data_IF_316415012197
#
_entry.id   IF_316415012197
#
_cell.length_a   1.000
_cell.length_b   1.000
_cell.length_c   1.000
_cell.angle_alpha   90.00
_cell.angle_beta   90.00
_cell.angle_gamma   90.00
#
_symmetry.space_group_name_H-M   'P 1'
#
loop_
_entity.id
_entity.type
_entity.pdbx_description
1 polymer ?
#
# COMPACT_ATOMS: atom_id res chain seq x y z
N UNK A 1 5.92 24.75 -10.18
CA UNK A 1 5.70 23.91 -11.47
C UNK A 1 5.45 25.04 -12.71
N UNK A 2 6.19 24.51 -13.67
CA UNK A 2 5.59 25.35 -14.86
C UNK A 2 5.20 24.25 -16.14
N UNK A 3 4.44 24.32 -16.75
CA UNK A 3 4.20 23.13 -18.04
C UNK A 3 3.26 23.41 -19.11
N UNK A 4 4.11 23.49 -20.06
CA UNK A 4 2.79 24.16 -21.32
C UNK A 4 2.26 25.09 -20.96
N UNK A 5 2.15 26.52 -20.21
CA UNK A 5 2.08 27.39 -19.83
C UNK A 5 1.38 27.47 -18.59
N UNK A 6 0.98 26.16 -18.49
CA UNK A 6 0.46 26.00 -17.26
C UNK A 6 1.21 26.22 -15.54
N UNK A 7 0.81 27.15 -14.86
CA UNK A 7 1.92 27.38 -13.66
C UNK A 7 0.92 26.72 -12.53
N UNK A 8 1.40 25.63 -11.82
CA UNK A 8 0.88 25.26 -10.73
C UNK A 8 1.67 25.94 -9.30
N UNK A 9 1.22 26.06 -8.31
CA UNK A 9 1.60 26.81 -7.05
C UNK A 9 1.67 25.54 -6.43
N UNK A 10 2.88 25.35 -6.00
CA UNK A 10 3.29 24.40 -5.29
C UNK A 10 3.13 24.72 -3.72
N UNK A 11 2.17 23.82 -2.81
CA UNK A 11 2.26 23.58 -0.97
C UNK A 11 3.28 22.93 -0.61
N UNK A 12 3.62 23.94 0.02
CA UNK A 12 4.87 22.85 1.10
C UNK A 12 4.89 23.05 2.46
N UNK A 13 4.65 22.61 3.15
CA UNK A 13 4.63 22.25 4.57
C UNK A 13 5.84 22.70 4.94
N UNK A 14 6.28 23.96 5.34
CA UNK A 14 7.42 24.32 6.21
C UNK A 14 7.17 23.61 7.22
N UNK A 15 6.83 23.12 8.20
CA UNK A 15 6.66 22.70 9.81
C UNK A 15 7.54 21.39 9.60
N UNK A 16 6.83 20.77 8.30
CA UNK A 16 7.39 19.17 7.93
C UNK A 16 8.80 19.00 7.81
N UNK A 17 9.81 18.57 8.73
CA UNK A 17 11.13 18.43 8.10
C UNK A 17 10.98 17.28 7.00
N UNK A 18 10.52 16.46 6.80
CA UNK A 18 10.60 15.43 5.91
C UNK A 18 10.54 15.73 4.50
N UNK A 19 9.51 16.97 4.40
CA UNK A 19 9.49 17.30 2.92
C UNK A 19 10.71 18.64 2.96
N UNK A 20 10.99 19.83 3.81
CA UNK A 20 12.04 20.39 3.81
C UNK A 20 13.38 19.75 3.29
N UNK A 21 13.61 18.54 3.74
CA UNK A 21 14.60 17.24 3.63
C UNK A 21 14.52 17.17 1.92
N UNK A 22 13.29 16.91 1.70
CA UNK A 22 13.03 16.14 0.77
C UNK A 22 13.72 17.14 -0.67
N UNK A 23 13.59 18.45 -0.59
CA UNK A 23 13.18 19.51 -1.46
C UNK A 23 14.81 19.81 -2.15
N UNK A 24 15.54 19.36 -0.93
CA UNK A 24 17.13 19.65 -1.02
C UNK A 24 17.54 18.89 -2.35
N UNK A 25 17.39 17.61 -2.56
CA UNK A 25 17.60 16.70 -2.92
C UNK A 25 17.30 17.22 -5.01
N UNK A 26 17.98 17.24 -5.88
CA UNK A 26 17.65 17.18 -6.90
C UNK A 26 16.63 16.75 -7.52
N UNK A 27 15.33 17.21 -8.58
CA UNK A 27 14.58 16.96 -8.99
C UNK A 27 15.25 15.89 -10.17
N UNK A 28 14.25 14.61 -10.52
CA UNK A 28 14.76 14.20 -11.36
C UNK A 28 13.92 13.97 -12.60
N UNK A 29 12.51 14.36 -11.73
CA UNK A 29 10.89 14.77 -12.85
C UNK A 29 9.66 15.00 -12.12
N UNK A 30 9.05 15.88 -12.80
CA UNK A 30 7.66 16.35 -12.35
C UNK A 30 6.55 14.89 -13.43
N UNK A 31 5.84 14.80 -12.65
CA UNK A 31 4.35 13.55 -13.37
C UNK A 31 3.04 14.09 -12.92
N UNK A 32 2.07 14.26 -14.02
CA UNK A 32 1.03 14.51 -13.53
C UNK A 32 -0.10 12.85 -13.17
N UNK A 33 -0.27 13.11 -11.85
CA UNK A 33 -1.09 11.78 -11.93
C UNK A 33 -2.32 11.72 -11.62
N UNK A 34 -3.44 10.99 -12.39
CA UNK A 34 -4.79 11.31 -12.10
C UNK A 34 -5.53 10.04 -11.03
N UNK A 35 -6.06 10.97 -10.42
CA UNK A 35 -6.63 9.87 -9.50
C UNK A 35 -8.55 10.18 -9.71
N UNK A 36 -9.18 9.02 -9.80
CA UNK A 36 -11.05 8.94 -8.94
C UNK A 36 -11.06 8.95 -7.86
N UNK A 37 -11.23 9.95 -6.37
CA UNK A 37 -11.31 10.15 -5.17
C UNK A 37 -13.03 11.02 -5.03
N UNK A 38 -13.47 10.14 -4.19
CA UNK A 38 -14.98 9.85 -4.33
C UNK A 38 -16.21 10.65 -5.51
N UNK A 39 -15.95 9.75 -6.51
CA UNK A 39 -16.07 10.22 -7.62
C UNK A 39 -15.68 11.24 -8.39
N UNK A 40 -14.60 12.51 -7.90
CA UNK A 40 -14.23 13.21 -8.99
C UNK A 40 -13.11 13.13 -8.99
N UNK A 41 -12.68 13.44 -10.54
CA UNK A 41 -11.16 13.11 -10.88
C UNK A 41 -10.57 14.64 -9.99
N UNK A 42 -9.99 13.79 -9.60
CA UNK A 42 -8.33 14.78 -9.33
C UNK A 42 -7.36 14.49 -10.09
N UNK A 43 -6.24 15.84 -10.19
CA UNK A 43 -5.28 15.58 -10.73
C UNK A 43 -4.15 16.35 -9.40
N UNK A 44 -2.85 15.75 -9.54
CA UNK A 44 -1.73 15.60 -8.37
C UNK A 44 -0.56 16.06 -9.38
N UNK A 45 0.35 17.28 -8.91
CA UNK A 45 1.27 16.92 -9.55
C UNK A 45 2.72 16.15 -8.56
N UNK A 46 3.06 15.21 -8.92
CA UNK A 46 3.77 14.66 -8.31
C UNK A 46 5.45 14.48 -8.44
N UNK A 47 6.43 14.87 -8.20
CA UNK A 47 7.67 15.39 -7.63
C UNK A 47 8.23 14.23 -7.75
N UNK A 48 9.46 14.07 -8.04
CA UNK A 48 10.11 12.46 -8.40
C UNK A 48 11.69 13.50 -7.50
N UNK A 49 12.40 12.68 -6.81
CA UNK A 49 13.55 13.23 -6.75
C UNK A 49 14.95 12.37 -6.42
N UNK A 50 16.04 12.57 -6.79
CA UNK A 50 17.30 12.06 -7.16
C UNK A 50 17.82 11.32 -5.71
N UNK A 51 18.10 10.64 -5.49
CA UNK A 51 19.35 9.91 -4.33
C UNK A 51 18.15 9.37 -3.60
N UNK A 52 18.67 9.42 -2.04
CA UNK A 52 17.81 8.68 -1.04
C UNK A 52 16.64 9.46 -0.39
N UNK A 53 15.72 8.80 -0.25
CA UNK A 53 14.45 9.48 0.76
C UNK A 53 15.21 10.24 2.12
N UNK A 54 14.89 11.58 2.83
CA UNK A 54 15.35 11.54 4.03
C UNK A 54 14.97 11.06 5.13
N UNK A 55 15.73 10.84 6.36
CA UNK A 55 15.83 10.62 7.43
C UNK A 55 14.68 11.22 8.11
N UNK A 56 13.99 10.41 9.43
CA UNK A 56 12.66 10.87 10.09
C UNK A 56 13.74 11.05 11.34
N UNK A 57 13.35 12.19 11.70
CA UNK A 57 13.46 12.74 12.86
C UNK A 57 12.36 12.42 14.13
N UNK A 58 13.47 11.63 15.27
CA UNK A 58 12.52 11.43 16.52
C UNK A 58 12.56 12.95 17.22
N UNK A 59 11.05 13.62 17.03
CA UNK A 59 10.53 14.49 17.60
C UNK A 59 11.23 15.12 19.40
N UNK A 60 11.65 13.74 20.20
CA UNK A 60 11.80 13.94 21.25
C UNK A 60 13.31 14.39 21.42
N UNK A 61 13.79 13.88 20.97
CA UNK A 61 15.73 13.41 21.07
C UNK A 61 16.29 14.45 20.11
N UNK A 62 15.44 15.07 18.99
CA UNK A 62 16.48 15.50 17.76
C UNK A 62 17.25 14.84 16.60
N UNK A 63 17.37 13.29 17.05
CA UNK A 63 18.20 12.75 16.51
C UNK A 63 17.38 11.78 15.32
N UNK A 64 17.92 11.52 14.48
CA UNK A 64 17.34 10.63 12.70
C UNK A 64 17.53 9.45 13.80
N UNK A 65 16.69 9.00 13.59
CA UNK A 65 15.71 7.54 13.98
C UNK A 65 16.46 6.28 12.48
N UNK A 66 17.36 5.70 13.18
CA UNK A 66 18.06 4.46 13.04
C UNK A 66 17.43 4.27 11.71
N UNK A 67 17.48 3.77 10.51
CA UNK A 67 16.61 3.18 9.45
C UNK A 67 16.56 1.83 9.25
N UNK A 68 17.74 1.24 10.10
CA UNK A 68 18.47 -0.57 10.00
C UNK A 68 18.47 -0.95 11.39
N UNK A 69 18.54 -1.93 11.90
CA UNK A 69 19.15 -2.75 12.76
C UNK A 69 20.50 -3.40 12.34
N UNK A 70 20.91 -4.53 13.09
CA UNK A 70 21.94 -5.19 12.43
C UNK A 70 21.89 -6.81 12.68
N UNK A 71 22.24 -7.18 11.44
CA UNK A 71 22.33 -8.88 11.55
C UNK A 71 21.18 -9.24 10.57
N UNK A 72 20.74 -10.54 10.67
CA UNK A 72 20.06 -11.05 9.77
C UNK A 72 18.54 -11.61 10.10
N UNK A 73 17.71 -11.38 9.82
CA UNK A 73 16.15 -11.32 9.35
C UNK A 73 15.40 -12.34 8.69
N UNK A 74 15.22 -13.66 9.42
CA UNK A 74 14.39 -14.81 8.43
C UNK A 74 13.44 -14.20 8.41
N UNK A 75 12.60 -14.29 7.04
CA UNK A 75 11.27 -13.74 6.89
C UNK A 75 10.48 -15.29 6.03
N UNK A 76 9.54 -15.82 6.33
CA UNK A 76 8.44 -16.74 6.12
C UNK A 76 6.86 -15.46 5.80
N UNK A 77 6.57 -15.75 4.46
CA UNK A 77 5.45 -14.96 4.14
C UNK A 77 4.93 -15.71 3.52
N UNK A 78 3.40 -15.78 4.15
CA UNK A 78 2.11 -17.09 3.90
C UNK A 78 1.00 -15.86 3.26
N UNK A 79 -0.12 -16.08 2.81
CA UNK A 79 -0.95 -15.93 1.92
C UNK A 79 -1.61 -14.39 2.77
N UNK A 80 -1.87 -14.87 4.14
CA UNK A 80 -2.14 -14.08 5.20
C UNK A 80 -1.53 -14.05 6.35
N UNK A 81 -0.53 -14.14 6.73
CA UNK A 81 0.83 -13.85 7.98
C UNK A 81 1.69 -13.70 7.06
N UNK A 82 2.60 -13.28 8.16
CA UNK A 82 4.09 -13.01 7.91
C UNK A 82 4.79 -13.35 9.07
N UNK A 83 5.91 -14.31 9.41
CA UNK A 83 6.56 -14.94 10.27
C UNK A 83 8.12 -14.34 10.28
N UNK A 84 8.06 -13.31 11.39
CA UNK A 84 9.78 -13.34 11.00
C UNK A 84 10.62 -13.51 12.45
N UNK A 85 11.52 -13.83 12.03
CA UNK A 85 12.35 -14.33 13.54
C UNK A 85 14.12 -13.82 13.36
N UNK A 86 14.68 -13.51 14.55
CA UNK A 86 15.91 -12.56 14.88
C UNK A 86 16.13 -13.11 16.02
N UNK A 87 17.45 -13.92 16.24
CA UNK A 87 18.19 -13.61 17.55
C UNK A 87 16.99 -15.34 17.77
N UNK A 88 16.26 -16.03 17.43
CA UNK A 88 16.27 -17.07 17.93
C UNK A 88 14.62 -16.63 18.76
N UNK A 89 14.26 -15.54 18.44
CA UNK A 89 13.08 -14.52 18.90
C UNK A 89 12.12 -14.76 17.05
N UNK A 90 10.68 -15.65 17.55
CA UNK A 90 9.51 -15.54 16.11
C UNK A 90 8.54 -14.80 16.70
N UNK A 91 8.15 -13.93 15.86
CA UNK A 91 7.02 -12.99 15.54
C UNK A 91 5.90 -13.27 14.69
N UNK A 92 5.11 -13.88 14.92
CA UNK A 92 3.84 -13.98 13.64
C UNK A 92 2.53 -12.60 13.54
N UNK A 93 2.48 -11.82 12.54
CA UNK A 93 2.48 -10.79 11.94
C UNK A 93 0.87 -11.13 11.28
N UNK A 94 -0.64 -10.97 11.30
CA UNK A 94 -1.13 -10.63 10.20
C UNK A 94 -1.27 -9.93 9.38
N UNK A 95 -1.15 -9.79 8.02
CA UNK A 95 -0.93 -9.20 6.99
C UNK A 95 -2.23 -8.27 6.58
N UNK A 96 -2.20 -7.19 6.66
CA UNK A 96 -2.80 -5.93 5.74
C UNK A 96 -4.50 -6.23 6.87
N UNK A 97 -4.22 -6.16 7.94
CA UNK A 97 -5.57 -6.62 9.13
C UNK A 97 -6.59 -5.44 8.54
N UNK A 98 -5.82 -3.98 8.50
CA UNK A 98 -7.15 -2.54 8.91
C UNK A 98 -7.70 -3.17 7.57
N UNK A 99 -7.73 -3.52 6.65
CA UNK A 99 -8.70 -3.98 5.37
C UNK A 99 -10.53 -4.32 6.01
N UNK A 100 -10.25 -5.18 6.95
CA UNK A 100 -11.42 -5.55 7.20
C UNK A 100 -12.81 -5.02 7.31
N UNK A 101 -12.67 -3.85 7.74
CA UNK A 101 -13.88 -3.15 7.68
C UNK A 101 -14.30 -2.50 6.37
N UNK A 102 -13.64 -2.80 5.25
CA UNK A 102 -13.59 -2.16 3.44
C UNK A 102 -13.94 -3.57 3.02
N UNK A 103 -13.62 -4.97 3.62
CA UNK A 103 -13.85 -6.02 2.70
C UNK A 103 -15.39 -6.31 2.88
N UNK A 104 -16.11 -5.93 4.37
CA UNK A 104 -17.13 -6.04 4.61
C UNK A 104 -17.88 -5.23 3.93
N UNK A 105 -17.29 -4.24 3.83
CA UNK A 105 -18.26 -3.26 2.87
C UNK A 105 -18.34 -3.09 1.24
N UNK A 106 -17.00 -3.87 0.99
CA UNK A 106 -16.90 -4.21 -0.73
C UNK A 106 -18.10 -5.44 -0.73
N UNK A 107 -17.95 -6.54 0.08
CA UNK A 107 -19.32 -7.80 -0.18
C UNK A 107 -20.26 -7.11 0.10
N UNK A 108 -20.66 -6.31 0.56
CA UNK A 108 -22.09 -5.77 0.89
C UNK A 108 -22.58 -5.26 -0.54
N UNK A 109 -21.70 -4.52 -1.27
CA UNK A 109 -21.70 -3.63 -2.32
C UNK A 109 -21.86 -4.38 -3.61
N UNK A 110 -21.02 -5.49 -3.66
CA UNK A 110 -21.02 -6.65 -4.67
C UNK A 110 -22.45 -7.21 -4.97
N UNK A 111 -22.77 -7.65 -3.70
CA UNK A 111 -23.89 -8.40 -3.62
C UNK A 111 -25.36 -7.65 -3.84
N UNK A 112 -25.32 -5.90 -3.45
CA UNK A 112 -26.33 -5.18 -3.96
C UNK A 112 -26.10 -5.07 -5.47
N UNK A 113 -25.32 -4.87 -6.20
CA UNK A 113 -24.99 -4.83 -8.05
C UNK A 113 -25.12 -6.49 -8.28
N UNK A 114 -25.22 -7.22 -7.71
CA UNK A 114 -25.59 -8.65 -8.46
C UNK A 114 -26.90 -9.17 -8.24
N UNK A 115 -27.90 -8.13 -7.14
CA UNK A 115 -28.88 -8.39 -7.21
C UNK A 115 -29.70 -7.66 -7.86
N UNK A 116 -29.08 -6.30 -8.17
CA UNK A 116 -30.42 -5.35 -9.29
C UNK A 116 -29.49 -6.02 -10.78
N UNK A 117 -28.66 -7.05 -11.15
CA UNK A 117 -28.21 -7.59 -12.44
C UNK A 117 -29.56 -8.47 -12.21
N UNK A 118 -29.95 -9.18 -11.23
CA UNK A 118 -30.27 -10.38 -11.43
C UNK A 118 -31.89 -9.66 -11.59
N UNK A 119 -32.38 -8.86 -10.91
CA UNK A 119 -33.74 -8.09 -10.90
C UNK A 119 -34.12 -7.45 -12.23
N UNK A 120 -33.32 -7.51 -13.35
CA UNK A 120 -33.31 -6.75 -14.59
C UNK A 120 -33.13 -5.38 -14.43
N UNK A 121 -31.95 -4.80 -13.51
CA UNK A 121 -32.84 -3.42 -13.28
C UNK A 121 -31.20 -2.80 -14.14
N UNK A 122 -31.86 -1.41 -14.84
CA UNK A 122 -30.92 -0.49 -15.49
C UNK A 122 -29.51 -0.77 -14.81
N UNK A 123 -28.72 -0.90 -15.16
CA UNK A 123 -27.06 -0.22 -15.45
C UNK A 123 -26.84 1.05 -15.18
N UNK A 124 -27.51 1.75 -16.29
CA UNK A 124 -27.28 3.35 -16.74
C UNK A 124 -28.35 3.88 -15.56
N UNK A 125 -29.27 3.36 -14.41
CA UNK A 125 -29.83 4.21 -13.31
C UNK A 125 -28.57 5.20 -12.63
N UNK A 126 -28.80 6.14 -11.85
CA UNK A 126 -28.07 6.88 -11.26
C UNK A 126 -27.98 5.95 -9.44
N UNK A 127 -28.85 5.28 -9.19
CA UNK A 127 -28.30 4.07 -7.88
C UNK A 127 -27.42 3.46 -8.83
N UNK A 128 -27.22 2.67 -9.48
CA UNK A 128 -26.24 1.55 -10.10
C UNK A 128 -24.79 2.03 -10.33
N UNK A 129 -24.65 3.40 -10.66
CA UNK A 129 -23.85 4.32 -11.11
C UNK A 129 -23.25 4.71 -9.76
N UNK A 130 -24.35 4.79 -8.61
CA UNK A 130 -23.41 5.36 -7.33
C UNK A 130 -23.42 4.01 -6.68
N UNK A 131 -23.65 3.06 -6.85
CA UNK A 131 -23.39 1.73 -5.99
C UNK A 131 -22.06 1.50 -6.61
N UNK A 132 -21.46 1.10 -7.95
CA UNK A 132 -20.38 0.91 -8.87
C UNK A 132 -18.88 2.28 -8.21
N UNK A 133 -19.65 3.48 -7.92
CA UNK A 133 -18.50 4.48 -7.84
C UNK A 133 -17.84 4.59 -6.04
N UNK A 134 -18.87 3.31 -5.45
CA UNK A 134 -18.55 3.60 -4.10
C UNK A 134 -17.96 2.33 -3.69
N UNK A 135 -17.82 1.34 -4.85
CA UNK A 135 -17.09 0.21 -4.63
C UNK A 135 -15.79 0.51 -5.45
N UNK A 136 -15.54 1.15 -6.53
CA UNK A 136 -14.24 1.78 -6.94
C UNK A 136 -13.55 2.69 -5.48
N UNK A 137 -14.46 3.28 -5.13
CA UNK A 137 -13.69 3.96 -3.74
C UNK A 137 -13.61 3.07 -2.40
N UNK A 138 -14.12 1.84 -2.15
CA UNK A 138 -13.59 0.83 -1.21
C UNK A 138 -12.23 0.37 -2.23
N UNK A 139 -12.42 -0.31 -3.34
CA UNK A 139 -10.81 -0.59 -4.00
C UNK A 139 -10.05 0.47 -3.86
N UNK A 140 -10.11 1.27 -3.83
CA UNK A 140 -9.05 2.41 -3.53
C UNK A 140 -8.35 2.44 -2.32
N UNK A 141 -9.62 2.54 -1.24
CA UNK A 141 -8.69 2.86 0.44
C UNK A 141 -7.80 1.42 0.50
N UNK A 142 -8.71 0.35 -0.18
CA UNK A 142 -8.14 -1.08 0.49
C UNK A 142 -6.66 -0.74 -0.16
N UNK A 143 -6.53 -0.37 -1.21
CA UNK A 143 -4.90 -0.64 -1.75
C UNK A 143 -4.07 0.61 -0.58
N UNK A 144 -4.53 1.53 -0.77
CA UNK A 144 -4.15 2.32 0.18
C UNK A 144 -3.52 1.60 1.51
N UNK A 145 -4.60 1.09 2.38
CA UNK A 145 -4.39 0.58 3.52
C UNK A 145 -3.35 -0.28 3.81
N UNK A 146 -3.31 -1.52 2.51
CA UNK A 146 -2.71 -2.44 2.32
C UNK A 146 -0.75 -1.67 2.04
N UNK A 147 -0.72 -0.97 1.24
CA UNK A 147 0.88 -0.48 1.11
C UNK A 147 0.95 0.28 2.67
N UNK A 148 0.01 1.41 3.07
CA UNK A 148 0.52 1.57 4.32
C UNK A 148 0.79 0.46 5.79
N UNK A 149 -0.18 -0.19 5.58
CA UNK A 149 0.52 -1.24 6.58
C UNK A 149 1.72 -1.81 6.41
N UNK A 150 1.93 -2.58 4.66
CA UNK A 150 3.23 -3.28 4.58
C UNK A 150 4.59 -1.71 4.87
N UNK A 151 4.30 -1.00 4.48
CA UNK A 151 5.36 -0.05 4.73
C UNK A 151 5.93 0.39 5.93
N UNK A 152 5.03 0.38 7.18
CA UNK A 152 5.44 0.47 8.30
C UNK A 152 5.50 -1.37 8.85
N UNK A 153 5.20 -2.27 8.39
CA UNK A 153 5.72 -3.60 8.66
C UNK A 153 7.24 -3.85 8.03
N UNK A 154 7.34 -3.14 6.56
CA UNK A 154 9.07 -3.08 6.46
C UNK A 154 9.63 -2.26 7.13
N UNK A 155 9.21 -1.20 7.74
CA UNK A 155 10.01 -0.70 8.62
C UNK A 155 10.50 -0.98 9.90
N UNK A 156 9.56 -1.95 10.00
CA UNK A 156 9.73 -3.17 11.62
C UNK A 156 10.84 -3.53 11.50
N UNK A 157 10.17 -4.54 10.17
CA UNK A 157 11.34 -5.67 9.91
C UNK A 157 12.64 -4.95 9.44
N UNK A 158 13.45 -3.92 8.74
CA UNK A 158 14.29 -3.41 9.15
C UNK A 158 15.03 -2.84 10.01
N UNK A 159 14.18 -2.55 10.75
CA UNK A 159 14.79 -2.08 11.98
C UNK A 159 15.40 -2.89 13.12
N UNK A 160 15.20 -4.31 12.95
CA UNK A 160 15.58 -5.65 13.29
C UNK A 160 16.87 -5.84 12.51
N UNK A 161 17.24 -6.21 11.15
CA UNK A 161 18.25 -6.42 10.98
C UNK A 161 18.69 -5.55 9.79
N UNK A 162 19.63 -5.76 9.03
CA UNK A 162 19.81 -5.25 7.55
C UNK A 162 20.45 -6.50 7.01
N UNK A 163 20.00 -7.74 7.12
CA UNK A 163 20.26 -8.15 5.77
C UNK A 163 18.38 -9.19 6.02
N UNK A 164 17.56 -9.19 5.00
CA UNK A 164 16.38 -9.82 5.46
C UNK A 164 16.28 -11.03 4.28
N UNK A 165 16.50 -11.85 4.97
CA UNK A 165 16.72 -13.55 4.12
C UNK A 165 15.20 -13.76 3.70
N UNK A 166 14.27 -13.77 2.58
CA UNK A 166 12.82 -14.61 2.10
C UNK A 166 12.81 -15.60 2.13
N UNK A 167 12.55 -16.96 3.49
CA UNK A 167 12.80 -18.30 2.96
C UNK A 167 12.17 -18.85 2.26
N UNK A 168 10.55 -18.52 2.21
CA UNK A 168 8.97 -19.07 1.66
C UNK A 168 8.37 -17.64 1.45
N UNK A 169 7.55 -17.82 0.05
CA UNK A 169 6.67 -16.86 -0.24
C UNK A 169 5.54 -17.10 -0.88
N UNK A 170 4.40 -17.90 0.06
CA UNK A 170 3.05 -18.25 -0.71
C UNK A 170 2.73 -17.08 -1.51
N UNK A 171 2.31 -16.61 -3.01
CA UNK A 171 1.95 -16.39 -3.96
C UNK A 171 0.21 -16.56 -3.71
N UNK A 172 -0.22 -15.54 -3.71
CA UNK A 172 -2.01 -15.24 -3.46
C UNK A 172 -2.64 -15.51 -4.94
N UNK A 173 -1.68 -14.98 -6.47
CA UNK A 173 -1.47 -14.47 -7.51
C UNK A 173 -1.84 -15.82 -8.06
N UNK A 174 -0.96 -16.66 -7.79
CA UNK A 174 -1.31 -18.38 -8.55
C UNK A 174 -2.50 -18.94 -8.88
N UNK A 175 -3.18 -18.89 -7.35
CA UNK A 175 -4.45 -19.35 -7.10
C UNK A 175 -5.95 -18.38 -7.20
N UNK A 176 -5.33 -16.89 -7.86
CA UNK A 176 -6.37 -16.02 -7.95
C UNK A 176 -6.52 -15.87 -9.55
N UNK A 177 -5.14 -16.13 -10.35
CA UNK A 177 -5.31 -16.05 -12.14
C UNK A 177 -6.19 -17.71 -12.15
N UNK A 178 -5.81 -18.48 -11.04
CA UNK A 178 -6.49 -20.12 -11.94
C UNK A 178 -7.93 -19.83 -11.48
N UNK A 179 -8.45 -19.03 -10.83
CA UNK A 179 -9.98 -19.34 -10.54
C UNK A 179 -10.70 -18.76 -11.27
N UNK A 180 -10.57 -17.53 -12.25
CA UNK A 180 -11.10 -16.49 -12.92
C UNK A 180 -11.50 -15.19 -12.32
N UNK A 181 -11.92 -14.05 -13.29
CA UNK A 181 -11.84 -12.36 -12.36
C UNK A 181 -13.32 -12.52 -11.57
N UNK A 182 -13.88 -13.87 -11.47
CA UNK A 182 -15.41 -13.38 -10.65
C UNK A 182 -15.43 -14.46 -9.60
N UNK A 183 -14.31 -15.18 -9.37
CA UNK A 183 -14.22 -16.21 -7.84
C UNK A 183 -13.15 -15.54 -7.40
N UNK A 184 -13.17 -14.09 -6.87
CA UNK A 184 -11.72 -13.13 -6.11
C UNK A 184 -12.66 -13.54 -4.63
N UNK A 185 -12.28 -14.87 -3.93
CA UNK A 185 -11.86 -15.20 -3.38
C UNK A 185 -12.67 -15.07 -1.78
N UNK A 186 -14.16 -15.59 -1.79
CA UNK A 186 -14.90 -16.14 -1.22
C UNK A 186 -13.95 -16.16 0.44
N UNK A 187 -14.51 -15.13 1.49
CA UNK A 187 -14.73 -15.25 3.09
C UNK A 187 -15.39 -14.38 3.57
N UNK A 188 -16.52 -15.46 4.55
CA UNK A 188 -17.45 -14.64 5.56
C UNK A 188 -16.95 -14.75 6.93
N UNK A 189 -17.19 -14.43 7.91
CA UNK A 189 -17.18 -14.80 9.48
C UNK A 189 -16.40 -15.64 10.04
N UNK A 190 -15.84 -16.86 8.96
CA UNK A 190 -15.27 -18.00 10.07
C UNK A 190 -14.25 -18.59 9.09
N UNK A 191 -13.39 -18.04 7.99
CA UNK A 191 -12.10 -18.86 7.42
C UNK A 191 -11.60 -17.96 6.04
N UNK A 192 -10.82 -17.60 6.36
CA UNK A 192 -9.55 -17.51 5.16
C UNK A 192 -9.43 -17.72 3.70
N UNK A 193 -8.65 -16.49 3.18
CA UNK A 193 -8.14 -16.02 2.41
C UNK A 193 -8.67 -14.57 1.59
N UNK A 194 -8.95 -13.32 2.10
CA UNK A 194 -8.95 -12.07 2.08
C UNK A 194 -7.05 -11.63 1.22
N UNK A 195 -7.33 -11.17 -0.03
CA UNK A 195 -5.57 -11.06 -0.46
C UNK A 195 -4.93 -9.42 0.19
N UNK A 196 -4.11 -9.97 1.24
CA UNK A 196 -3.41 -9.39 2.08
C UNK A 196 -2.06 -8.83 0.84
N UNK A 197 -1.85 -9.43 0.05
CA UNK A 197 -0.82 -8.66 -0.90
C UNK A 197 0.41 -8.67 -0.43
N UNK A 198 0.79 -10.13 -0.52
CA UNK A 198 2.24 -10.41 0.55
C UNK A 198 3.33 -9.99 -0.81
N UNK A 199 2.76 -10.10 -1.81
CA UNK A 199 3.91 -9.66 -3.23
C UNK A 199 4.00 -8.37 -3.02
N UNK A 200 3.19 -7.06 -2.78
CA UNK A 200 3.34 -6.12 -2.27
C UNK A 200 4.37 -5.69 -1.05
N UNK A 201 4.55 -6.13 -0.19
CA UNK A 201 5.52 -6.54 0.52
C UNK A 201 6.94 -6.83 0.37
N UNK A 202 6.92 -7.66 -0.22
CA UNK A 202 8.49 -7.57 -1.00
C UNK A 202 8.73 -6.86 -2.11
N UNK A 203 8.18 -6.20 -2.75
CA UNK A 203 8.31 -4.89 -3.36
C UNK A 203 8.89 -4.00 -2.37
N UNK A 204 8.04 -3.51 -1.52
CA UNK A 204 8.66 -2.67 -0.62
C UNK A 204 10.05 -2.91 0.15
N UNK A 205 10.00 -4.40 0.73
CA UNK A 205 10.70 -4.09 0.88
C UNK A 205 12.30 -4.30 -0.05
N UNK A 206 12.68 -4.85 -0.92
CA UNK A 206 13.49 -5.14 -1.90
C UNK A 206 13.80 -3.11 -2.41
N UNK A 207 12.84 -2.59 -2.68
CA UNK A 207 12.83 -1.03 -2.38
C UNK A 207 13.50 0.00 -1.45
N UNK A 208 13.49 -1.10 -0.36
CA UNK A 208 13.79 -0.30 0.86
C UNK A 208 15.68 -0.75 1.48
N UNK A 209 15.77 -1.97 0.65
CA UNK A 209 16.86 -2.45 0.81
C UNK A 209 17.99 -1.88 -0.44
N UNK A 210 17.48 -1.46 -1.30
CA UNK A 210 18.19 -0.41 -2.39
C UNK A 210 18.42 0.94 -2.38
N UNK A 211 17.09 1.12 -1.14
CA UNK A 211 17.91 2.63 -0.82
C UNK A 211 19.18 2.71 -0.20
N UNK A 212 19.55 1.40 0.62
CA UNK A 212 20.49 0.99 1.93
C UNK A 212 21.88 1.07 0.94
N UNK A 213 21.83 0.46 -0.15
CA UNK A 213 23.26 0.02 -1.77
C UNK A 213 23.29 1.55 -2.14
N UNK A 214 22.80 2.47 -1.92
CA UNK A 214 23.10 3.71 -2.38
C UNK A 214 22.64 3.55 -4.25
N UNK A 215 21.82 2.58 -4.16
CA UNK A 215 21.51 2.64 -6.15
C UNK A 215 20.10 3.36 -6.14
#
# INVERSE_FOLDING_TARGET
IDWKGLRLKILIDEENHYEKEALKSEIAYCRLIRKNIRGKLKYYTQIVFKGMPPRDIDKKTGEYRKRVGSGEVKVKIGKEYLVYEKDGESKEIELADKIYSLEVRRRELIEKINRRKREGLSTLSVRHRKLVEELKEVYRKQTDVRKYQHECLSNEILSLGDRVEIEELESVQEEIYSKGKERRVKITRSGKRGNRAPRMLVEILNRKVEYKNGK
#
